data_IF_973355465395
#
_entry.id   IF_973355465395
#
_cell.length_a   1.000
_cell.length_b   1.000
_cell.length_c   1.000
_cell.angle_alpha   90.00
_cell.angle_beta   90.00
_cell.angle_gamma   90.00
#
_symmetry.space_group_name_H-M   'P 1'
#
loop_
_entity.id
_entity.type
_entity.pdbx_description
1 polymer ?
#
# COMPACT_ATOMS: atom_id res chain seq x y z
N UNK A 1 -2.18 -15.97 21.45
CA UNK A 1 -1.13 -15.83 20.77
C UNK A 1 -1.55 -15.72 19.44
N UNK A 2 -1.20 -14.66 18.63
CA UNK A 2 -1.39 -14.56 17.51
C UNK A 2 -1.36 -15.49 16.62
N UNK A 3 -1.89 -16.38 15.85
CA UNK A 3 -1.39 -17.30 14.99
C UNK A 3 -0.75 -16.75 13.43
N UNK A 4 -1.30 -15.70 13.30
CA UNK A 4 -0.49 -15.16 12.05
C UNK A 4 0.57 -14.38 12.49
N UNK A 5 0.95 -14.28 13.46
CA UNK A 5 2.47 -13.64 13.53
C UNK A 5 3.73 -14.60 13.81
N UNK A 6 3.30 -15.67 13.26
CA UNK A 6 4.40 -16.84 13.59
C UNK A 6 5.08 -16.87 12.11
N UNK A 7 6.24 -16.79 12.12
CA UNK A 7 7.42 -16.15 10.95
C UNK A 7 6.85 -17.34 9.80
N UNK A 8 6.51 -18.84 10.12
CA UNK A 8 6.50 -19.48 8.90
C UNK A 8 5.32 -19.72 8.18
N UNK A 9 4.57 -19.17 9.48
CA UNK A 9 2.96 -18.95 8.83
C UNK A 9 2.97 -17.64 7.98
N UNK A 10 3.03 -17.02 8.55
CA UNK A 10 3.29 -15.13 8.27
C UNK A 10 3.82 -15.61 6.20
N UNK A 11 5.26 -16.19 6.34
CA UNK A 11 5.78 -16.36 4.94
C UNK A 11 5.19 -17.56 4.19
N UNK A 12 4.71 -18.18 4.40
CA UNK A 12 3.43 -18.99 3.37
C UNK A 12 2.44 -17.68 2.82
N UNK A 13 2.20 -16.93 3.81
CA UNK A 13 0.79 -16.66 3.33
C UNK A 13 0.65 -15.30 2.40
N UNK A 14 2.47 -14.80 2.56
CA UNK A 14 3.07 -13.97 1.66
C UNK A 14 3.35 -14.86 0.24
N UNK A 15 4.14 -15.87 0.18
CA UNK A 15 4.27 -16.75 -0.50
C UNK A 15 3.31 -16.78 -1.86
N UNK A 16 1.62 -17.15 -0.79
CA UNK A 16 0.68 -17.67 -1.57
C UNK A 16 -0.02 -17.00 -2.28
N UNK A 17 0.15 -15.38 -1.58
CA UNK A 17 -0.39 -13.96 -2.19
C UNK A 17 -0.04 -14.03 -3.77
N UNK A 18 1.80 -13.86 -3.20
CA UNK A 18 2.31 -13.59 -4.85
C UNK A 18 2.50 -14.55 -6.07
N UNK A 19 1.94 -15.89 -5.44
CA UNK A 19 1.72 -16.54 -6.97
C UNK A 19 0.85 -16.44 -7.19
N UNK A 20 -0.68 -16.36 -6.18
CA UNK A 20 -1.66 -16.15 -7.01
C UNK A 20 -1.82 -14.99 -7.55
N UNK A 21 -1.42 -14.14 -7.50
CA UNK A 21 -1.14 -12.85 -8.39
C UNK A 21 -0.29 -13.45 -9.96
N UNK A 22 0.61 -14.23 -9.70
CA UNK A 22 1.24 -14.62 -10.62
C UNK A 22 0.18 -15.23 -12.22
N UNK A 23 -0.04 -16.43 -11.07
CA UNK A 23 -1.45 -17.05 -12.04
C UNK A 23 -2.45 -16.43 -12.69
N UNK A 24 -2.75 -15.47 -11.94
CA UNK A 24 -3.60 -14.51 -12.67
C UNK A 24 -3.28 -14.19 -13.94
N UNK A 25 -2.05 -13.25 -13.42
CA UNK A 25 -1.49 -13.31 -14.46
C UNK A 25 -1.09 -13.86 -15.90
N UNK A 26 -0.68 -14.88 -15.53
CA UNK A 26 -0.55 -16.35 -16.66
C UNK A 26 -1.42 -16.84 -17.07
N UNK A 27 -2.36 -17.13 -16.30
CA UNK A 27 -3.80 -17.27 -17.00
C UNK A 27 -4.59 -16.28 -18.06
N UNK A 28 -4.46 -14.67 -17.36
CA UNK A 28 -5.14 -13.89 -18.07
C UNK A 28 -4.35 -13.94 -19.36
N UNK A 29 -2.96 -13.74 -19.64
CA UNK A 29 -1.70 -13.92 -20.84
C UNK A 29 -2.60 -14.96 -21.67
N UNK A 30 -2.88 -16.19 -21.42
CA UNK A 30 -3.00 -17.23 -22.08
C UNK A 30 -4.65 -17.01 -22.62
N UNK A 31 -5.21 -17.38 -21.53
CA UNK A 31 -6.95 -16.53 -21.66
C UNK A 31 -7.01 -15.59 -22.98
N UNK A 32 -6.98 -14.70 -23.35
CA UNK A 32 -6.30 -13.55 -23.91
C UNK A 32 -5.32 -13.78 -25.49
N UNK A 33 -4.66 -14.71 -25.84
CA UNK A 33 -3.98 -15.43 -27.07
C UNK A 33 -5.41 -16.59 -27.51
N UNK A 34 -6.18 -17.25 -26.66
CA UNK A 34 -6.61 -17.85 -27.23
C UNK A 34 -7.86 -16.58 -27.55
N UNK A 35 -8.40 -16.10 -27.13
CA UNK A 35 -9.63 -15.36 -27.85
C UNK A 35 -8.55 -14.59 -29.06
N UNK A 36 -8.00 -14.38 -29.12
CA UNK A 36 -7.25 -13.75 -30.38
C UNK A 36 -7.12 -14.74 -31.53
N UNK A 37 -6.78 -16.21 -31.02
CA UNK A 37 -6.72 -17.14 -31.57
C UNK A 37 -8.16 -17.35 -32.74
N UNK A 38 -9.24 -17.63 -31.78
CA UNK A 38 -10.79 -17.67 -32.13
C UNK A 38 -10.94 -16.58 -33.30
N UNK A 39 -10.22 -15.02 -33.07
CA UNK A 39 -10.70 -14.72 -33.52
C UNK A 39 -10.00 -14.69 -34.95
N UNK A 40 -9.21 -15.06 -35.33
CA UNK A 40 -8.25 -15.12 -36.50
C UNK A 40 -9.07 -16.14 -37.08
N UNK A 41 -9.24 -17.09 -36.30
CA UNK A 41 -10.16 -18.20 -36.94
C UNK A 41 -11.51 -17.79 -37.48
N UNK A 42 -12.30 -17.26 -36.95
CA UNK A 42 -13.55 -16.89 -37.41
C UNK A 42 -13.58 -16.18 -38.83
N UNK A 43 -12.62 -15.14 -39.10
CA UNK A 43 -12.06 -14.12 -40.05
C UNK A 43 -11.85 -15.18 -40.99
N UNK A 44 -10.90 -16.21 -41.02
CA UNK A 44 -11.02 -17.43 -42.01
C UNK A 44 -11.87 -18.35 -42.03
N UNK A 45 -13.11 -18.60 -41.60
CA UNK A 45 -14.19 -19.12 -41.59
C UNK A 45 -14.01 -20.62 -41.32
N UNK A 46 -12.80 -20.99 -40.74
CA UNK A 46 -12.22 -22.22 -39.78
C UNK A 46 -12.83 -22.50 -38.58
N UNK A 47 -13.09 -23.80 -38.58
CA UNK A 47 -13.70 -24.34 -37.34
C UNK A 47 -12.18 -23.59 -36.07
N UNK A 48 -13.22 -23.39 -34.72
CA UNK A 48 -12.82 -22.94 -33.29
C UNK A 48 -13.29 -23.71 -32.31
N UNK A 49 -14.33 -24.92 -32.16
CA UNK A 49 -15.03 -24.85 -31.00
C UNK A 49 -13.91 -25.65 -30.14
N UNK A 50 -12.70 -26.22 -30.30
CA UNK A 50 -11.87 -26.75 -29.75
C UNK A 50 -11.23 -25.54 -28.74
N UNK A 51 -11.06 -24.43 -29.57
CA UNK A 51 -10.49 -23.00 -29.03
C UNK A 51 -11.64 -22.27 -28.13
N UNK A 52 -12.21 -22.50 -28.47
CA UNK A 52 -14.02 -21.60 -27.61
C UNK A 52 -14.03 -22.89 -26.01
N UNK A 53 -13.72 -24.22 -26.18
CA UNK A 53 -13.93 -25.40 -24.88
C UNK A 53 -12.75 -24.88 -24.27
N UNK A 54 -11.30 -24.83 -24.80
CA UNK A 54 -10.74 -24.53 -24.18
C UNK A 54 -10.32 -22.63 -23.40
N UNK A 55 -11.19 -22.20 -24.16
CA UNK A 55 -11.01 -20.47 -23.59
C UNK A 55 -12.00 -20.26 -22.53
N UNK A 56 -13.22 -21.56 -22.59
CA UNK A 56 -13.91 -21.41 -21.02
C UNK A 56 -13.67 -22.08 -19.60
N UNK A 57 -12.70 -23.12 -20.52
CA UNK A 57 -11.97 -23.60 -19.18
C UNK A 57 -10.78 -22.42 -18.30
N UNK A 58 -9.97 -22.21 -19.43
CA UNK A 58 -9.51 -21.13 -18.88
C UNK A 58 -9.96 -19.87 -17.84
N UNK A 59 -10.91 -19.25 -18.67
CA UNK A 59 -12.14 -18.64 -17.98
C UNK A 59 -12.87 -18.73 -16.61
N UNK A 60 -12.97 -20.08 -16.06
CA UNK A 60 -12.98 -20.59 -15.02
C UNK A 60 -12.34 -20.74 -14.08
N UNK A 61 -10.53 -21.42 -14.44
CA UNK A 61 -9.60 -21.58 -14.02
C UNK A 61 -8.77 -20.02 -13.33
N UNK A 62 -9.36 -18.77 -14.15
CA UNK A 62 -8.86 -17.55 -13.82
C UNK A 62 -10.02 -17.22 -12.80
N UNK A 63 -10.95 -17.09 -12.99
CA UNK A 63 -12.35 -17.02 -11.67
C UNK A 63 -11.59 -17.67 -10.65
N UNK A 64 -10.96 -18.59 -10.75
CA UNK A 64 -10.69 -19.56 -9.64
C UNK A 64 -9.30 -18.66 -9.07
N UNK A 65 -8.64 -18.54 -9.70
CA UNK A 65 -7.66 -17.99 -9.13
C UNK A 65 -7.43 -16.21 -8.88
N UNK A 66 -8.80 -15.44 -9.26
CA UNK A 66 -9.00 -14.38 -8.75
C UNK A 66 -9.59 -14.57 -7.58
N UNK A 67 -10.23 -15.63 -7.13
CA UNK A 67 -11.21 -15.85 -5.68
C UNK A 67 -10.16 -16.02 -4.59
N UNK A 68 -8.82 -17.01 -4.87
CA UNK A 68 -7.90 -17.25 -4.32
C UNK A 68 -7.09 -16.15 -4.24
N UNK A 69 -6.96 -15.29 -4.79
CA UNK A 69 -5.68 -14.18 -4.55
C UNK A 69 -7.00 -13.42 -2.91
N UNK A 70 -8.07 -13.09 -3.34
CA UNK A 70 -8.71 -12.08 -2.71
C UNK A 70 -8.59 -12.88 -1.32
N UNK A 71 -9.16 -14.30 -0.94
CA UNK A 71 -9.04 -14.48 0.11
C UNK A 71 -7.36 -14.80 0.46
N UNK A 72 -6.14 -14.84 -0.36
CA UNK A 72 -5.12 -14.56 0.37
C UNK A 72 -4.40 -13.22 0.82
N UNK A 73 -5.44 -12.36 -0.13
CA UNK A 73 -5.53 -10.68 0.53
C UNK A 73 -5.86 -10.52 1.83
N UNK A 74 -7.53 -11.01 1.94
CA UNK A 74 -8.35 -10.83 2.98
C UNK A 74 -7.17 -11.22 4.11
N UNK A 75 -6.54 -12.12 4.03
CA UNK A 75 -6.46 -13.24 5.27
C UNK A 75 -4.82 -12.01 5.39
N UNK A 76 -3.83 -11.66 4.83
CA UNK A 76 -2.94 -11.30 4.79
C UNK A 76 -3.12 -9.48 5.22
N UNK A 77 -4.39 -8.73 4.79
CA UNK A 77 -4.78 -7.51 5.55
C UNK A 77 -5.27 -7.51 7.11
N UNK A 78 -5.89 -8.71 7.23
CA UNK A 78 -5.99 -8.90 9.14
C UNK A 78 -4.73 -9.02 9.53
N UNK A 79 -3.92 -10.01 9.05
CA UNK A 79 -2.16 -10.19 9.74
C UNK A 79 -1.61 -8.62 9.96
N UNK A 80 -1.55 -7.99 8.53
CA UNK A 80 -0.64 -6.84 8.41
C UNK A 80 -1.48 -5.46 9.58
N UNK A 81 -2.88 -6.03 9.91
CA UNK A 81 -3.65 -5.04 10.78
C UNK A 81 -2.94 -5.10 11.61
N UNK A 82 -3.19 -6.30 12.69
CA UNK A 82 -2.60 -6.93 13.73
C UNK A 82 -1.03 -6.85 14.21
N UNK A 83 0.07 -6.40 13.03
CA UNK A 83 0.71 -6.08 12.59
C UNK A 83 1.19 -4.49 13.29
N UNK A 84 0.66 -3.70 12.45
CA UNK A 84 0.75 -2.52 12.64
C UNK A 84 0.29 -1.95 14.26
N UNK A 85 -0.93 -2.03 14.65
CA UNK A 85 -1.28 -2.19 16.07
C UNK A 85 -0.38 -2.48 16.76
N UNK A 86 -0.05 -3.55 16.80
CA UNK A 86 0.88 -3.53 17.87
C UNK A 86 1.96 -2.83 17.60
N UNK A 87 2.60 -2.25 16.52
CA UNK A 87 4.17 -1.61 15.96
C UNK A 87 3.20 -0.10 16.42
N UNK A 88 2.16 0.34 16.59
CA UNK A 88 1.53 1.95 16.72
C UNK A 88 2.23 1.49 18.19
N UNK A 89 1.48 0.76 18.84
CA UNK A 89 0.67 0.63 20.39
C UNK A 89 2.15 0.51 20.96
N UNK A 90 3.46 0.30 20.60
CA UNK A 90 4.83 0.43 21.08
C UNK A 90 5.60 2.05 20.99
N UNK A 91 5.41 2.02 19.94
CA UNK A 91 6.72 3.32 19.02
C UNK A 91 5.90 4.70 19.33
N UNK A 92 4.80 4.76 20.33
CA UNK A 92 4.49 5.93 20.91
C UNK A 92 4.45 6.89 19.79
N UNK A 93 3.93 7.13 18.79
CA UNK A 93 4.38 8.25 17.74
C UNK A 93 2.96 9.43 18.30
N UNK A 94 2.82 10.42 19.25
CA UNK A 94 2.01 11.17 19.45
C UNK A 94 1.70 12.19 18.78
N UNK A 95 2.06 12.58 17.19
CA UNK A 95 2.06 12.98 16.58
C UNK A 95 1.21 12.66 15.15
N UNK A 96 0.39 11.26 15.28
CA UNK A 96 -0.02 10.85 13.81
C UNK A 96 -1.31 10.43 15.04
N UNK A 97 -2.68 10.55 14.20
CA UNK A 97 -3.45 9.31 14.36
C UNK A 97 -2.98 7.98 14.93
N UNK A 98 -3.77 7.43 15.54
CA UNK A 98 -3.39 5.51 16.03
C UNK A 98 -3.63 5.10 14.67
N UNK A 99 -5.35 5.44 14.44
CA UNK A 99 -5.87 4.83 13.18
C UNK A 99 -5.56 4.72 11.80
N UNK A 100 -4.83 6.45 12.01
CA UNK A 100 -4.44 6.58 10.28
C UNK A 100 -3.22 5.40 10.39
N UNK A 101 -2.37 5.63 11.69
CA UNK A 101 -0.99 5.02 11.21
C UNK A 101 -1.33 3.74 10.94
N UNK A 102 -2.14 2.90 11.92
CA UNK A 102 -2.33 1.39 11.23
C UNK A 102 -2.98 1.29 10.21
N UNK A 103 -4.03 1.81 9.27
CA UNK A 103 -4.07 1.99 7.76
C UNK A 103 -2.88 1.78 7.18
N UNK A 104 -2.36 3.16 7.02
CA UNK A 104 -0.97 3.00 6.47
C UNK A 104 0.11 2.20 6.87
N UNK A 105 0.40 1.07 7.90
CA UNK A 105 1.08 0.22 8.50
C UNK A 105 0.58 -0.60 6.92
N UNK A 106 -0.70 -0.81 7.01
CA UNK A 106 -1.33 -2.17 6.13
C UNK A 106 -1.08 -1.58 4.81
N UNK A 107 -0.87 -0.41 4.33
CA UNK A 107 -1.17 0.06 2.99
C UNK A 107 0.33 -0.38 2.64
N UNK A 108 1.46 0.31 3.49
CA UNK A 108 2.80 -0.13 2.80
C UNK A 108 2.91 -1.48 3.01
N UNK A 109 2.87 -2.37 3.56
CA UNK A 109 2.98 -3.56 3.92
C UNK A 109 2.48 -4.12 2.54
N UNK A 110 1.22 -3.66 1.74
CA UNK A 110 0.96 -4.19 0.13
C UNK A 110 1.68 -4.04 -0.55
N UNK A 111 2.32 -2.30 -0.18
CA UNK A 111 3.09 -1.65 -1.68
C UNK A 111 4.99 -2.45 -1.35
N UNK A 112 5.15 -3.10 -0.34
CA UNK A 112 6.38 -3.80 -0.13
C UNK A 112 6.05 -5.79 -0.56
N UNK A 113 4.92 -6.37 -0.70
CA UNK A 113 5.26 -7.34 -0.39
C UNK A 113 5.47 -8.19 -1.86
N UNK A 114 5.68 -7.50 -3.05
CA UNK A 114 6.06 -8.10 -4.15
C UNK A 114 7.44 -8.41 -4.18
N UNK A 115 8.33 -7.50 -3.05
CA UNK A 115 9.71 -6.95 -2.74
C UNK A 115 10.29 -7.90 -1.67
N UNK A 116 8.84 -8.79 -1.24
CA UNK A 116 10.06 -10.11 -0.38
C UNK A 116 10.17 -11.06 -0.81
N UNK A 117 11.53 -11.71 -0.15
CA UNK A 117 12.04 -12.57 -0.43
C UNK A 117 12.48 -13.37 0.79
N UNK A 118 11.95 -14.59 0.78
CA UNK A 118 12.05 -15.02 2.11
C UNK A 118 13.62 -15.70 2.11
N UNK A 119 14.61 -16.09 0.95
CA UNK A 119 16.05 -16.55 1.26
C UNK A 119 16.77 -15.24 1.50
N UNK A 120 16.53 -13.73 2.15
CA UNK A 120 17.15 -13.02 2.38
C UNK A 120 16.58 -12.40 4.08
N UNK A 121 15.67 -12.83 4.18
CA UNK A 121 15.42 -13.10 5.85
C UNK A 121 14.01 -13.14 6.36
N UNK A 122 13.14 -12.91 7.23
CA UNK A 122 12.26 -13.76 8.04
C UNK A 122 11.37 -12.44 7.12
N UNK A 123 9.68 -12.91 7.32
CA UNK A 123 8.63 -11.84 6.80
C UNK A 123 8.40 -11.14 7.96
N UNK A 124 8.30 -11.48 8.75
CA UNK A 124 7.88 -10.68 9.94
C UNK A 124 9.07 -9.20 10.37
N UNK A 125 10.09 -9.92 9.87
CA UNK A 125 11.10 -8.64 10.24
C UNK A 125 11.37 -7.62 9.34
N UNK A 126 11.02 -8.51 7.81
CA UNK A 126 10.94 -7.50 6.61
C UNK A 126 9.80 -6.49 6.97
N UNK A 127 8.72 -7.11 7.23
CA UNK A 127 7.23 -6.29 7.38
C UNK A 127 7.57 -5.26 8.66
N UNK A 128 7.75 -5.78 9.86
CA UNK A 128 8.24 -4.80 10.46
C UNK A 128 8.99 -3.57 10.35
N UNK A 129 10.05 -3.81 9.48
CA UNK A 129 11.10 -2.98 9.35
C UNK A 129 10.18 -1.80 8.26
N UNK A 130 9.68 -2.35 7.41
CA UNK A 130 8.86 -1.59 6.18
C UNK A 130 7.64 -0.61 6.93
N UNK A 131 7.27 -0.76 7.60
CA UNK A 131 6.19 -0.32 8.72
C UNK A 131 6.58 0.97 9.99
N UNK A 132 7.93 -0.08 10.45
CA UNK A 132 8.69 0.98 11.58
C UNK A 132 9.37 2.46 10.62
N UNK A 133 9.61 2.11 9.31
CA UNK A 133 10.52 3.28 8.68
C UNK A 133 9.44 4.35 7.89
N UNK A 134 8.00 3.87 7.37
CA UNK A 134 6.77 4.73 7.01
C UNK A 134 6.80 5.32 8.27
N UNK A 135 6.66 4.80 9.77
CA UNK A 135 5.76 5.78 10.54
C UNK A 135 7.00 6.90 11.32
N UNK A 136 8.04 6.23 11.06
CA UNK A 136 9.25 7.35 11.22
C UNK A 136 9.24 8.60 10.37
N UNK A 137 8.94 8.03 8.91
CA UNK A 137 8.89 9.25 7.66
C UNK A 137 7.16 10.13 7.91
N UNK A 138 6.28 9.56 8.26
CA UNK A 138 4.91 10.35 8.84
C UNK A 138 5.24 11.12 9.82
N UNK A 139 5.66 10.94 10.99
CA UNK A 139 6.15 11.55 11.89
C UNK A 139 7.03 12.67 11.49
N UNK A 140 7.93 12.56 11.11
CA UNK A 140 8.70 13.56 10.55
C UNK A 140 8.47 14.66 9.39
N UNK A 141 7.04 13.88 8.63
CA UNK A 141 6.38 15.02 8.08
C UNK A 141 5.41 15.68 8.77
N UNK A 142 4.65 14.72 9.93
CA UNK A 142 3.64 16.06 10.63
C UNK A 142 4.60 17.09 11.49
N UNK A 143 6.02 16.69 12.44
CA UNK A 143 6.69 17.22 12.75
C UNK A 143 7.00 18.65 12.16
N UNK A 144 7.99 18.72 11.11
CA UNK A 144 7.94 19.57 10.42
C UNK A 144 6.87 20.49 9.82
N UNK A 145 5.59 19.94 9.32
CA UNK A 145 4.63 21.07 9.29
C UNK A 145 4.27 21.69 10.37
N UNK A 146 4.33 20.91 11.65
CA UNK A 146 3.97 21.59 12.79
C UNK A 146 5.08 22.91 13.54
N UNK A 147 5.86 22.95 12.87
CA UNK A 147 6.98 23.98 12.88
C UNK A 147 7.11 25.00 11.74
N UNK A 148 6.98 24.47 10.85
CA UNK A 148 6.52 25.21 9.83
C UNK A 148 5.69 26.30 10.50
N UNK A 149 4.28 26.26 10.37
CA UNK A 149 3.10 26.28 11.17
C UNK A 149 3.14 27.61 12.45
N UNK A 150 4.21 27.10 12.91
CA UNK A 150 4.82 27.78 14.02
C UNK A 150 5.19 29.45 13.81
N UNK A 151 6.57 29.01 12.82
CA UNK A 151 7.37 30.03 12.14
C UNK A 151 6.26 30.64 11.68
N UNK A 152 5.16 30.59 11.00
CA UNK A 152 4.50 31.50 9.85
C UNK A 152 3.80 32.09 11.01
N UNK A 153 3.24 31.67 12.04
CA UNK A 153 2.44 32.18 13.13
C UNK A 153 3.41 33.41 13.58
N UNK A 154 4.66 32.91 14.57
CA UNK A 154 5.01 34.26 14.70
C UNK A 154 5.63 35.14 13.79
N UNK A 155 5.54 34.30 12.59
CA UNK A 155 5.72 35.73 11.48
C UNK A 155 4.72 36.63 11.62
N UNK A 156 3.44 36.11 11.28
CA UNK A 156 2.28 36.81 11.21
C UNK A 156 2.29 38.00 12.68
N UNK A 157 2.87 37.46 13.57
CA UNK A 157 2.04 38.08 14.83
C UNK A 157 3.61 39.57 14.81
N UNK A 158 4.13 38.79 14.57
CA UNK A 158 5.34 39.99 14.30
C UNK A 158 5.09 41.04 13.47
N UNK A 159 4.18 40.96 12.36
CA UNK A 159 3.75 41.76 10.87
C UNK A 159 3.06 42.73 11.64
N UNK A 160 2.16 41.73 12.54
CA UNK A 160 0.85 42.44 13.21
C UNK A 160 1.37 43.74 14.35
N UNK A 161 1.76 42.72 15.36
CA UNK A 161 2.93 43.98 16.50
C UNK A 161 3.53 45.20 15.83
N UNK A 162 4.44 44.83 14.67
CA UNK A 162 5.06 46.01 14.09
C UNK A 162 4.36 46.96 12.91
N UNK A 163 2.96 46.90 12.79
CA UNK A 163 1.65 47.24 12.13
C UNK A 163 1.09 48.32 13.48
N UNK A 164 1.87 49.13 13.71
CA UNK A 164 1.31 50.24 14.48
C UNK A 164 0.68 51.60 13.80
N UNK A 165 -0.55 51.53 13.91
CA UNK A 165 -1.82 52.43 12.92
C UNK A 165 -1.37 53.62 13.54
N UNK A 166 -0.74 54.42 13.10
CA UNK A 166 -0.81 55.94 12.88
C UNK A 166 -1.04 56.31 11.93
N UNK A 167 -2.27 56.95 11.49
CA UNK A 167 -3.17 57.55 10.38
C UNK A 167 -3.46 57.07 9.22
N UNK A 168 -3.68 56.14 9.04
CA UNK A 168 -4.56 55.45 7.84
C UNK A 168 -3.50 55.19 6.65
N UNK A 169 -2.13 54.78 7.11
CA UNK A 169 -1.26 54.73 5.45
C UNK A 169 -0.37 53.45 6.22
N UNK A 170 -0.19 52.38 5.43
CA UNK A 170 0.64 51.16 5.88
C UNK A 170 1.50 52.14 5.66
N UNK A 171 3.20 51.69 6.41
CA UNK A 171 4.51 52.13 5.83
C UNK A 171 5.24 51.13 6.46
N UNK A 172 5.92 50.04 5.73
CA UNK A 172 6.22 49.39 6.32
C UNK A 172 8.24 49.99 7.12
N UNK A 173 8.36 50.17 8.15
CA UNK A 173 9.27 50.44 8.95
C UNK A 173 10.51 49.09 7.90
N UNK A 174 11.33 49.89 7.34
CA UNK A 174 12.68 49.51 6.88
C UNK A 174 13.64 50.00 8.08
N UNK A 175 13.93 49.13 9.14
CA UNK A 175 14.97 49.53 9.66
C UNK A 175 15.80 48.28 10.39
N UNK A 176 16.41 47.68 9.93
CA UNK A 176 17.77 46.92 10.37
C UNK A 176 17.64 45.16 10.80
#
# INVERSE_FOLDING_TARGET
>A
MNEYLNNKIFEKMINQFQSSKKDINRIGLISEEIRDTILRKKTRKIDSSENKTALKIKEECLKNAVQDHEDCKRTLASAFFTLSENIVRYAKFHLIDADDAVQEGVMICFDKIDRFDSRKGKAFNYMTTCILNHFRQLYRTARNYNELKKRYLDHMQFIEGNSSFKNGKLMFDKNQ
#
